data_IF_782333803126
#
_entry.id   IF_782333803126
#
_cell.length_a   1.000
_cell.length_b   1.000
_cell.length_c   1.000
_cell.angle_alpha   90.00
_cell.angle_beta   90.00
_cell.angle_gamma   90.00
#
_symmetry.space_group_name_H-M   'P 1'
#
loop_
_entity.id
_entity.type
_entity.pdbx_description
1 polymer ?
#
# COMPACT_ATOMS: atom_id res chain seq x y z
N UNK A 1 -17.52 4.40 12.45
CA UNK A 1 -16.75 4.12 11.57
C UNK A 1 -15.86 3.56 12.11
N UNK A 2 -15.10 2.48 12.10
CA UNK A 2 -13.87 1.75 12.89
C UNK A 2 -12.78 2.06 12.91
N UNK A 3 -11.56 2.26 13.25
CA UNK A 3 -10.45 3.34 12.93
C UNK A 3 -9.67 2.67 12.04
N UNK A 4 -8.80 3.04 11.45
CA UNK A 4 -8.34 1.72 10.24
C UNK A 4 -7.19 0.65 10.46
N UNK A 5 -6.39 1.05 11.74
CA UNK A 5 -5.78 0.43 12.33
C UNK A 5 -6.24 -0.76 13.04
N UNK A 6 -7.75 -1.02 13.34
CA UNK A 6 -8.41 -1.58 14.14
C UNK A 6 -9.17 -2.64 13.04
N UNK A 7 -9.37 -1.81 11.96
CA UNK A 7 -9.66 -2.63 10.83
C UNK A 7 -8.76 -4.05 10.34
N UNK A 8 -7.15 -3.25 10.13
CA UNK A 8 -6.27 -4.06 9.92
C UNK A 8 -5.86 -5.13 10.68
N UNK A 9 -6.05 -5.06 11.99
CA UNK A 9 -6.01 -5.70 12.88
C UNK A 9 -7.28 -6.80 13.03
N UNK A 10 -8.27 -6.49 13.12
CA UNK A 10 -9.50 -7.53 12.91
C UNK A 10 -9.41 -8.46 11.52
N UNK A 11 -9.27 -7.78 10.27
CA UNK A 11 -9.10 -8.57 9.21
C UNK A 11 -8.18 -9.28 8.45
N UNK A 12 -6.91 -8.93 9.33
CA UNK A 12 -5.74 -9.21 8.68
C UNK A 12 -4.49 -9.93 10.04
N UNK A 13 -4.10 -8.97 10.84
CA UNK A 13 -3.19 -9.28 11.72
C UNK A 13 -3.59 -10.03 13.40
N UNK A 14 -4.84 -10.31 13.07
CA UNK A 14 -4.95 -10.55 14.86
C UNK A 14 -5.28 -12.63 14.82
N UNK A 15 -4.69 -13.15 13.64
CA UNK A 15 -4.36 -14.17 13.40
C UNK A 15 -2.67 -14.50 14.38
N UNK A 16 -1.86 -13.43 14.62
CA UNK A 16 -1.03 -13.23 15.52
C UNK A 16 -1.17 -13.27 16.85
N UNK A 17 -2.52 -13.04 17.24
CA UNK A 17 -3.10 -12.69 19.09
C UNK A 17 -2.19 -13.48 20.05
N UNK A 18 -2.27 -15.06 19.52
CA UNK A 18 -1.28 -15.77 20.48
C UNK A 18 0.17 -14.99 20.80
N UNK A 19 0.60 -15.04 19.71
CA UNK A 19 1.95 -14.30 19.79
C UNK A 19 1.99 -12.86 20.40
N UNK A 20 1.61 -12.08 21.03
CA UNK A 20 1.33 -10.87 21.42
C UNK A 20 2.32 -10.89 22.48
N UNK A 21 2.28 -11.78 23.32
CA UNK A 21 2.85 -11.76 24.83
C UNK A 21 2.12 -11.29 25.65
N UNK A 22 2.49 -11.15 26.81
CA UNK A 22 1.89 -11.00 28.23
C UNK A 22 0.98 -9.36 27.65
N UNK A 23 0.26 -8.89 27.93
CA UNK A 23 -0.52 -7.63 27.80
C UNK A 23 -0.64 -7.38 29.56
N UNK A 24 -0.01 -5.85 29.58
CA UNK A 24 -0.43 -5.01 30.57
C UNK A 24 -0.83 -3.62 30.49
N UNK A 25 -1.85 -3.07 31.88
CA UNK A 25 -2.29 -2.49 31.87
C UNK A 25 -1.67 -1.15 32.19
N UNK A 26 -2.03 -0.18 31.03
CA UNK A 26 -1.32 1.37 30.54
C UNK A 26 -2.32 2.52 30.14
N UNK A 27 -1.19 3.29 31.30
CA UNK A 27 -1.92 5.13 31.33
C UNK A 27 -1.33 5.62 29.86
N UNK A 28 -0.21 4.90 28.89
CA UNK A 28 0.11 6.00 28.24
C UNK A 28 -0.83 5.52 26.61
N UNK A 29 -0.47 6.83 25.81
CA UNK A 29 -0.53 6.41 24.01
C UNK A 29 -0.07 5.15 23.63
N UNK A 30 -0.19 4.72 22.69
CA UNK A 30 0.49 4.17 21.85
C UNK A 30 1.76 4.59 21.44
N UNK A 31 3.14 4.15 21.31
CA UNK A 31 4.45 4.53 20.89
C UNK A 31 4.18 4.32 19.35
N UNK A 32 3.57 3.33 18.61
CA UNK A 32 3.48 3.47 17.93
C UNK A 32 2.34 4.20 16.29
N UNK A 33 1.36 4.04 16.86
CA UNK A 33 0.08 4.53 16.25
C UNK A 33 -0.17 5.93 17.48
N UNK A 34 0.24 6.24 18.13
CA UNK A 34 0.12 7.34 19.14
C UNK A 34 -1.18 7.74 19.55
N UNK A 35 -2.58 6.37 19.30
CA UNK A 35 -3.76 6.79 20.05
C UNK A 35 -3.53 6.79 21.31
N UNK A 36 -4.69 7.51 21.84
CA UNK A 36 -4.30 7.41 23.27
C UNK A 36 -4.84 6.12 24.36
N UNK A 37 -4.33 5.82 25.47
CA UNK A 37 -5.00 4.20 26.17
C UNK A 37 -5.84 3.89 26.01
N UNK A 38 -6.98 5.24 25.99
CA UNK A 38 -8.71 5.09 26.47
C UNK A 38 -9.11 4.58 25.44
N UNK A 39 -8.43 4.15 23.78
CA UNK A 39 -8.41 4.00 22.31
C UNK A 39 -7.86 2.18 22.28
N UNK A 40 -7.93 1.49 23.36
CA UNK A 40 -7.18 0.48 23.51
C UNK A 40 -7.66 -0.43 24.57
N UNK A 41 -8.54 0.10 25.55
CA UNK A 41 -8.88 -0.55 26.84
C UNK A 41 -7.67 -0.27 27.86
N UNK A 42 -6.81 0.61 27.74
CA UNK A 42 -5.41 0.84 28.47
C UNK A 42 -4.97 -0.87 29.07
N UNK A 43 -4.83 -1.45 27.75
CA UNK A 43 -4.27 -2.59 27.52
C UNK A 43 -3.59 -2.65 26.49
N UNK A 44 -1.96 -2.41 26.81
CA UNK A 44 -0.96 -2.26 26.09
C UNK A 44 0.28 -3.47 26.77
N UNK A 45 1.13 -3.57 25.05
CA UNK A 45 2.26 -4.10 25.07
C UNK A 45 3.44 -3.80 25.45
N UNK A 46 4.18 -3.71 26.54
CA UNK A 46 5.53 -3.36 27.07
C UNK A 46 6.99 -4.27 26.41
N UNK A 47 7.63 -3.35 26.09
CA UNK A 47 9.32 -4.27 26.02
C UNK A 47 10.10 -2.78 25.65
N UNK A 48 11.49 -3.38 25.15
CA UNK A 48 12.96 -2.40 24.99
C UNK A 48 12.66 -2.99 23.03
N UNK A 49 13.03 -1.99 22.30
CA UNK A 49 13.01 -2.32 20.87
C UNK A 49 14.58 -2.56 20.73
N UNK A 50 15.00 -2.86 19.37
CA UNK A 50 16.25 -3.05 19.08
C UNK A 50 17.71 -2.15 19.31
N UNK A 51 17.06 -0.94 19.54
CA UNK A 51 17.66 0.52 19.88
C UNK A 51 17.60 0.44 21.74
N UNK A 52 17.16 -0.53 22.10
CA UNK A 52 16.77 -0.23 23.63
C UNK A 52 15.90 0.97 24.25
N UNK A 53 15.24 1.73 23.15
CA UNK A 53 14.02 2.25 23.87
C UNK A 53 12.86 1.46 23.94
N UNK A 54 12.18 2.35 25.30
CA UNK A 54 10.95 1.41 25.76
C UNK A 54 9.77 1.98 25.03
N UNK A 55 8.80 0.96 24.59
CA UNK A 55 7.77 0.86 23.85
C UNK A 55 6.77 0.51 24.69
N UNK A 56 5.46 1.07 24.02
CA UNK A 56 4.16 0.96 24.50
C UNK A 56 3.21 0.32 23.27
N UNK A 57 2.80 -0.67 22.86
CA UNK A 57 1.83 -0.71 21.84
C UNK A 57 0.85 -1.41 22.06
N UNK A 58 -0.37 -0.65 21.75
CA UNK A 58 -1.83 -1.82 21.22
C UNK A 58 -1.83 -2.57 20.47
N UNK A 59 -2.72 -3.65 21.02
CA UNK A 59 -2.66 -4.85 20.52
C UNK A 59 -2.70 -4.77 18.55
N UNK A 60 -3.15 -4.08 18.19
CA UNK A 60 -2.91 -3.83 16.28
C UNK A 60 -1.29 -3.42 15.98
N UNK A 61 -0.89 -2.49 16.90
CA UNK A 61 0.22 -1.99 16.48
C UNK A 61 1.32 -3.36 16.71
N UNK A 62 1.43 -3.44 18.10
CA UNK A 62 2.03 -4.79 18.07
C UNK A 62 1.95 -6.06 17.52
N UNK A 63 0.99 -6.28 17.01
CA UNK A 63 0.62 -7.51 15.72
C UNK A 63 1.72 -7.48 14.40
N UNK A 64 2.29 -6.31 14.15
CA UNK A 64 2.97 -5.81 13.64
C UNK A 64 4.60 -6.09 13.49
N UNK A 65 4.83 -6.06 14.67
CA UNK A 65 6.45 -6.43 15.64
C UNK A 65 6.65 -7.71 15.53
N UNK A 66 5.46 -8.88 16.43
CA UNK A 66 5.84 -9.69 16.89
C UNK A 66 5.80 -11.18 15.62
N UNK A 67 6.47 -12.19 15.91
CA UNK A 67 6.88 -13.11 14.79
C UNK A 67 6.66 -14.54 15.50
N UNK A 68 5.73 -15.18 14.44
CA UNK A 68 4.97 -16.86 14.67
C UNK A 68 5.68 -17.37 13.88
N UNK A 69 6.60 -18.49 13.38
CA UNK A 69 7.17 -19.41 12.51
C UNK A 69 5.79 -20.14 11.92
N UNK A 70 4.92 -20.58 13.09
CA UNK A 70 4.31 -21.89 12.85
C UNK A 70 2.84 -20.80 12.09
N UNK A 71 2.95 -19.87 12.24
CA UNK A 71 1.52 -18.86 11.57
C UNK A 71 2.24 -18.34 10.28
N UNK A 72 3.10 -17.34 10.29
CA UNK A 72 3.57 -16.23 9.08
C UNK A 72 4.84 -17.05 8.38
N UNK A 73 5.44 -18.56 8.80
CA UNK A 73 6.69 -18.63 8.03
C UNK A 73 7.53 -18.59 8.29
N UNK A 74 8.63 -18.88 7.66
CA UNK A 74 10.17 -17.90 7.90
C UNK A 74 10.41 -17.66 6.51
N UNK A 75 11.69 -15.92 7.03
CA UNK A 75 11.79 -14.84 6.39
C UNK A 75 12.97 -15.92 5.20
N UNK A 76 13.92 -16.01 6.38
CA UNK A 76 15.45 -16.67 6.06
C UNK A 76 15.68 -17.41 7.00
N UNK A 77 17.11 -18.11 6.71
CA UNK A 77 17.65 -19.36 7.23
C UNK A 77 19.31 -18.10 7.74
N UNK A 78 19.10 -17.90 9.40
CA UNK A 78 19.77 -16.65 9.61
C UNK A 78 21.30 -17.86 9.27
N UNK A 79 22.33 -16.80 8.78
CA UNK A 79 24.30 -17.56 8.87
C UNK A 79 24.31 -19.05 8.38
N UNK A 80 25.25 -19.45 9.20
CA UNK A 80 25.89 -20.65 9.28
C UNK A 80 24.52 -21.73 10.25
N UNK A 81 23.80 -20.88 11.33
CA UNK A 81 23.50 -21.54 12.38
C UNK A 81 22.05 -22.63 11.99
N UNK A 82 21.53 -22.56 11.09
CA UNK A 82 20.28 -23.26 10.44
C UNK A 82 19.02 -22.56 11.77
N UNK A 83 19.39 -21.22 12.02
CA UNK A 83 18.05 -20.67 12.56
C UNK A 83 17.37 -19.98 11.96
N UNK A 84 15.77 -20.70 12.00
CA UNK A 84 15.07 -19.68 11.00
C UNK A 84 14.09 -18.21 11.69
N UNK A 85 14.66 -17.45 10.32
CA UNK A 85 14.00 -16.10 11.18
C UNK A 85 12.29 -16.31 10.78
N UNK A 86 11.32 -15.63 11.11
CA UNK A 86 10.10 -15.85 11.32
C UNK A 86 9.74 -14.55 10.17
N UNK A 87 8.72 -14.73 9.69
CA UNK A 87 8.45 -13.33 8.65
C UNK A 87 7.41 -12.87 10.03
N UNK A 88 7.05 -11.39 9.44
CA UNK A 88 6.36 -10.32 10.60
C UNK A 88 5.24 -9.46 9.50
N UNK A 89 4.29 -8.92 9.62
CA UNK A 89 4.08 -7.78 8.83
C UNK A 89 4.95 -6.58 8.71
N UNK A 90 5.49 -6.13 9.91
CA UNK A 90 5.80 -4.88 9.22
C UNK A 90 7.20 -5.26 9.26
N UNK A 91 7.66 -5.96 8.23
CA UNK A 91 9.02 -6.54 7.68
C UNK A 91 8.89 -6.88 6.27
N UNK A 92 7.63 -6.79 5.62
CA UNK A 92 6.89 -7.60 4.48
C UNK A 92 6.52 -6.59 3.01
N UNK A 93 8.09 -6.42 2.83
CA UNK A 93 8.40 -5.15 1.44
C UNK A 93 7.76 -5.86 0.18
N UNK A 94 6.95 -4.64 -0.51
CA UNK A 94 6.38 -5.28 -1.23
C UNK A 94 5.02 -5.65 -1.10
N UNK A 95 4.46 -6.74 -0.15
CA UNK A 95 3.21 -7.26 0.39
C UNK A 95 2.52 -6.35 0.53
N UNK A 96 1.40 -6.26 -0.67
CA UNK A 96 0.09 -4.48 -0.11
C UNK A 96 -0.89 -6.01 0.30
N UNK A 97 -2.07 -5.11 1.10
CA UNK A 97 -2.93 -5.77 1.05
C UNK A 97 -4.77 -4.50 1.09
N UNK A 98 -5.13 -5.22 0.49
CA UNK A 98 -6.79 -4.67 0.23
C UNK A 98 -8.10 -4.89 1.49
N UNK A 99 -8.42 -4.25 1.66
CA UNK A 99 -9.49 -4.20 2.84
C UNK A 99 -10.85 -3.55 2.14
N UNK A 100 -11.80 -3.62 1.56
CA UNK A 100 -12.59 -3.47 1.55
C UNK A 100 -14.18 -3.05 2.05
N UNK A 101 -14.62 -1.88 2.69
CA UNK A 101 -15.46 -1.60 4.07
C UNK A 101 -16.47 -2.18 4.00
N UNK A 102 -17.56 -2.62 4.81
CA UNK A 102 -18.79 -3.36 4.94
C UNK A 102 -19.70 -2.24 4.55
N UNK A 103 -19.78 -1.29 4.44
CA UNK A 103 -20.87 0.14 4.77
C UNK A 103 -21.78 -0.10 3.50
N UNK A 104 -21.74 -0.89 2.59
CA UNK A 104 -22.47 -0.90 2.17
C UNK A 104 -23.50 -2.23 1.67
N UNK A 105 -24.59 -2.25 2.75
CA UNK A 105 -25.62 -3.37 2.72
C UNK A 105 -25.43 -4.05 1.54
N UNK A 106 -25.85 -5.26 2.11
CA UNK A 106 -25.97 -6.54 1.26
C UNK A 106 -24.65 -7.21 0.22
N UNK A 107 -23.45 -6.59 0.51
CA UNK A 107 -22.32 -6.94 0.38
C UNK A 107 -21.05 -7.53 1.21
N UNK A 108 -20.38 -8.86 1.03
CA UNK A 108 -19.34 -9.72 1.57
C UNK A 108 -18.06 -8.65 1.72
N UNK A 109 -18.09 -8.33 2.80
CA UNK A 109 -16.70 -7.63 3.08
C UNK A 109 -14.95 -8.45 2.69
N UNK A 110 -14.35 -8.27 1.96
CA UNK A 110 -13.50 -8.72 1.38
C UNK A 110 -11.80 -8.13 1.97
N UNK A 111 -11.48 -8.80 2.12
CA UNK A 111 -9.51 -8.65 2.84
C UNK A 111 -8.83 -9.34 2.22
N UNK A 112 -7.75 -8.62 1.07
CA UNK A 112 -6.99 -10.06 0.32
C UNK A 112 -5.87 -8.96 0.75
N UNK A 113 -4.86 -9.85 0.57
CA UNK A 113 -3.23 -9.75 0.79
C UNK A 113 -2.97 -9.90 -0.39
N UNK A 114 -2.02 -8.79 -1.12
CA UNK A 114 -0.92 -9.20 -2.45
C UNK A 114 0.63 -9.34 -2.04
N UNK A 115 0.76 -10.46 -2.53
CA UNK A 115 1.95 -11.09 -2.28
C UNK A 115 2.36 -11.30 -3.46
N UNK A 116 4.11 -10.61 -3.59
CA UNK A 116 5.25 -11.14 -4.59
C UNK A 116 5.22 -13.12 -4.85
N UNK A 117 5.42 -13.51 -5.70
CA UNK A 117 5.88 -14.68 -5.81
C UNK A 117 6.74 -15.42 -4.71
N UNK A 118 7.87 -14.91 -4.46
CA UNK A 118 8.56 -15.62 -3.50
C UNK A 118 8.81 -15.24 -2.33
N UNK A 119 7.06 -14.35 -1.71
CA UNK A 119 6.91 -14.03 -0.33
C UNK A 119 6.04 -15.27 -0.01
N UNK A 120 4.79 -15.60 -1.59
CA UNK A 120 3.86 -16.00 -1.16
C UNK A 120 4.04 -17.39 -1.37
N UNK A 121 5.02 -18.06 -1.66
CA UNK A 121 5.96 -19.27 -1.87
C UNK A 121 6.68 -20.02 -0.40
N UNK A 122 6.53 -18.72 0.49
CA UNK A 122 7.09 -18.94 1.89
C UNK A 122 5.78 -19.11 3.07
N UNK A 123 4.51 -19.02 2.69
CA UNK A 123 3.70 -18.60 3.64
C UNK A 123 3.27 -20.61 3.74
N UNK A 124 2.87 -20.83 5.09
CA UNK A 124 2.63 -22.31 5.38
C UNK A 124 1.28 -21.93 4.70
N UNK A 125 0.64 -23.44 4.77
CA UNK A 125 -0.63 -23.60 4.58
C UNK A 125 -1.50 -23.28 5.65
N UNK A 126 -1.84 -22.99 7.12
CA UNK A 126 -2.24 -22.53 7.77
C UNK A 126 -2.43 -20.76 7.79
N UNK A 127 -1.45 -20.36 7.22
CA UNK A 127 -1.95 -19.32 6.85
C UNK A 127 -2.80 -18.76 5.60
N UNK A 128 -2.19 -19.59 4.57
CA UNK A 128 -3.65 -19.08 3.23
C UNK A 128 -5.06 -19.81 3.73
N UNK A 129 -5.01 -20.80 4.90
CA UNK A 129 -6.58 -21.04 5.20
C UNK A 129 -7.14 -20.06 5.95
N UNK A 130 -6.57 -19.35 6.70
CA UNK A 130 -7.01 -18.16 7.40
C UNK A 130 -7.32 -16.17 6.42
N UNK A 131 -5.84 -16.32 5.49
CA UNK A 131 -6.08 -15.21 5.04
C UNK A 131 -6.02 -15.12 3.43
N UNK A 132 -6.35 -14.47 3.18
CA UNK A 132 -7.15 -14.94 1.57
C UNK A 132 -5.83 -13.62 0.32
N UNK A 133 -4.49 -14.96 -0.09
CA UNK A 133 -3.67 -13.98 -0.49
C UNK A 133 -3.78 -14.25 -1.91
N UNK A 134 -3.43 -12.91 -3.30
CA UNK A 134 -3.32 -13.25 -4.39
C UNK A 134 -1.68 -13.18 -4.89
N UNK A 135 -1.49 -14.15 -5.25
CA UNK A 135 0.42 -13.91 -5.66
C UNK A 135 0.37 -13.42 -7.01
N UNK A 136 0.51 -11.90 -7.00
CA UNK A 136 0.95 -11.16 -7.85
C UNK A 136 2.15 -9.81 -6.97
N UNK A 137 2.77 -9.38 -8.29
CA UNK A 137 3.44 -8.45 -8.12
C UNK A 137 3.35 -6.93 -7.66
N UNK A 138 4.25 -6.33 -7.35
CA UNK A 138 4.15 -4.74 -6.85
C UNK A 138 2.97 -3.94 -7.90
N UNK A 139 3.67 -4.20 -9.32
CA UNK A 139 2.86 -3.59 -10.38
C UNK A 139 2.16 -3.79 -10.72
N UNK A 140 0.99 -5.33 -10.26
CA UNK A 140 -0.25 -5.72 -10.27
C UNK A 140 -0.98 -5.08 -9.33
N UNK A 141 -0.55 -4.73 -8.47
CA UNK A 141 -1.47 -4.07 -7.54
C UNK A 141 -2.46 -3.36 -8.13
N UNK A 142 -2.37 -1.87 -8.48
CA UNK A 142 -3.09 -1.09 -8.75
C UNK A 142 -4.00 -1.70 -9.99
N UNK A 143 -3.80 -2.10 -10.89
CA UNK A 143 -4.77 -3.02 -12.01
C UNK A 143 -5.47 -4.28 -11.44
N UNK A 144 -4.92 -5.06 -10.65
CA UNK A 144 -5.89 -6.12 -9.25
C UNK A 144 -6.90 -5.06 -8.45
N UNK A 145 -6.43 -4.06 -8.19
CA UNK A 145 -7.35 -3.50 -7.04
C UNK A 145 -8.61 -2.83 -8.11
N UNK A 146 -8.42 -1.97 -9.62
CA UNK A 146 -9.22 -1.67 -10.42
C UNK A 146 -10.40 -2.38 -11.18
N UNK A 147 -9.67 -3.78 -11.23
CA UNK A 147 -10.63 -4.68 -11.82
C UNK A 147 -11.31 -5.26 -10.56
N UNK A 148 -11.06 -5.44 -9.44
CA UNK A 148 -11.40 -6.99 -8.76
C UNK A 148 -11.65 -5.79 -7.32
N UNK A 149 -11.47 -4.69 -6.57
CA UNK A 149 -11.68 -4.02 -5.71
C UNK A 149 -12.88 -3.57 -5.64
N UNK A 150 -14.04 -3.32 -4.44
CA UNK A 150 -15.02 -1.97 -4.14
C UNK A 150 -14.41 -1.41 -2.95
N UNK A 151 -14.79 0.38 -3.25
CA UNK A 151 -14.82 1.41 -2.67
C UNK A 151 -15.98 1.30 -1.88
N UNK A 152 -15.97 1.85 -0.78
CA UNK A 152 -14.82 2.43 -0.07
C UNK A 152 -14.07 1.08 0.62
N UNK A 153 -12.81 1.49 0.56
CA UNK A 153 -10.95 0.39 0.71
C UNK A 153 -10.45 1.48 1.48
N UNK A 154 -9.63 0.25 2.39
CA UNK A 154 -8.01 0.73 2.94
C UNK A 154 -7.38 -0.08 1.95
N UNK A 155 -5.92 0.47 1.65
CA UNK A 155 -5.22 -0.11 0.77
C UNK A 155 -3.48 0.24 1.42
N UNK A 156 -2.99 -0.96 1.68
CA UNK A 156 -1.56 -0.95 2.02
C UNK A 156 -0.83 -1.58 0.58
N UNK A 157 -0.01 -0.21 0.37
CA UNK A 157 0.79 -0.95 -0.81
C UNK A 157 1.82 -1.58 -0.74
N UNK A 158 2.60 -1.38 0.28
CA UNK A 158 3.54 -2.25 0.93
C UNK A 158 3.67 -2.00 2.43
N UNK A 159 3.83 -3.48 2.97
CA UNK A 159 3.74 -3.35 4.73
C UNK A 159 5.60 -2.85 5.16
N UNK A 160 6.10 -2.32 4.89
CA UNK A 160 7.51 -2.42 4.59
C UNK A 160 8.55 -2.14 6.02
N UNK A 161 9.42 -1.42 6.17
CA UNK A 161 10.06 -1.28 7.53
C UNK A 161 9.75 -0.55 8.19
N UNK A 162 9.27 1.12 7.95
CA UNK A 162 8.48 1.74 9.19
C UNK A 162 7.12 1.85 9.25
N UNK A 163 7.03 0.17 10.04
CA UNK A 163 6.00 0.42 11.33
C UNK A 163 4.89 1.37 11.27
N UNK A 164 5.67 1.95 12.55
CA UNK A 164 4.99 3.04 12.96
C UNK A 164 4.79 4.20 12.06
N UNK A 165 5.42 4.46 10.95
CA UNK A 165 4.82 5.73 10.36
C UNK A 165 3.44 5.34 9.14
N UNK A 166 3.75 4.07 8.95
CA UNK A 166 2.30 3.15 8.36
C UNK A 166 1.17 3.50 8.90
N UNK A 167 1.14 2.77 10.27
CA UNK A 167 0.55 2.77 11.05
C UNK A 167 -0.23 4.20 11.26
N UNK A 168 0.47 5.02 11.11
CA UNK A 168 -0.33 6.10 11.59
C UNK A 168 -1.01 7.31 10.32
N UNK A 169 -0.49 6.30 9.11
CA UNK A 169 -0.65 6.92 7.93
C UNK A 169 -1.92 6.32 7.26
N UNK A 170 -2.28 5.07 7.81
CA UNK A 170 -3.52 4.44 7.22
C UNK A 170 -5.12 5.12 6.95
N UNK A 171 -5.16 5.33 5.72
CA UNK A 171 -6.50 6.01 5.38
C UNK A 171 -7.20 5.48 4.14
N UNK A 172 -8.59 5.43 4.50
CA UNK A 172 -9.64 5.06 3.95
C UNK A 172 -9.84 5.92 2.53
N UNK A 173 -9.73 5.19 1.44
CA UNK A 173 -10.22 5.48 0.11
C UNK A 173 -11.84 5.44 -0.39
N UNK A 174 -11.94 6.51 -0.44
CA UNK A 174 -13.80 6.98 -0.63
C UNK A 174 -14.08 6.40 -2.20
N UNK A 175 -13.16 6.74 -3.14
CA UNK A 175 -13.54 6.77 -4.19
C UNK A 175 -12.19 6.51 -5.19
N UNK A 176 -12.29 5.50 -6.21
CA UNK A 176 -11.02 5.44 -7.36
C UNK A 176 -10.57 6.37 -7.52
N UNK A 177 -11.02 7.48 -7.54
CA UNK A 177 -10.28 9.24 -7.99
C UNK A 177 -9.34 9.50 -7.10
N UNK A 178 -9.70 9.10 -5.63
CA UNK A 178 -8.79 9.56 -4.74
C UNK A 178 -7.95 8.18 -4.37
N UNK A 179 -7.46 7.45 -4.36
CA UNK A 179 -6.64 6.00 -3.53
C UNK A 179 -5.60 6.32 -2.91
N UNK A 180 -5.66 6.22 -1.82
CA UNK A 180 -4.44 6.23 -0.47
C UNK A 180 -4.04 4.87 -1.06
N UNK A 181 -2.56 5.18 -1.57
CA UNK A 181 -1.56 3.86 -1.57
C UNK A 181 -0.71 4.06 -0.31
N UNK A 182 -0.99 3.71 0.84
CA UNK A 182 -0.60 3.82 1.84
C UNK A 182 0.93 2.68 2.29
N UNK A 183 1.64 3.45 2.49
CA UNK A 183 3.27 2.57 2.03
C UNK A 183 3.89 3.41 3.27
N UNK A 184 5.00 2.73 3.99
CA UNK A 184 6.24 3.22 4.60
C UNK A 184 7.27 4.09 3.83
N UNK A 185 7.17 3.75 2.59
CA UNK A 185 7.97 4.71 1.60
C UNK A 185 7.54 6.24 1.96
N UNK A 186 8.92 7.14 2.03
CA UNK A 186 9.21 8.55 2.13
C UNK A 186 8.50 9.49 3.23
N UNK A 187 7.47 8.29 4.24
CA UNK A 187 6.79 8.96 5.53
C UNK A 187 7.74 9.43 6.39
N UNK A 188 7.59 10.25 7.19
CA UNK A 188 8.09 11.17 8.59
C UNK A 188 7.26 11.37 9.35
N UNK A 189 7.92 11.91 10.28
CA UNK A 189 6.84 12.16 11.46
C UNK A 189 6.02 13.48 11.41
N UNK A 190 5.51 13.93 9.90
CA UNK A 190 5.16 14.92 9.82
C UNK A 190 4.08 14.90 8.54
N UNK A 191 4.37 13.99 7.64
CA UNK A 191 3.32 13.26 6.26
C UNK A 191 2.85 12.08 6.51
N UNK A 192 1.44 12.35 6.31
CA UNK A 192 0.51 11.49 6.16
C UNK A 192 0.58 11.13 4.73
N UNK A 193 0.24 9.67 4.22
CA UNK A 193 0.12 9.30 2.96
C UNK A 193 0.90 9.90 1.77
N UNK A 194 2.48 9.73 1.53
CA UNK A 194 3.07 10.64 0.42
C UNK A 194 2.19 10.01 -1.12
N UNK A 195 1.16 9.17 -1.25
CA UNK A 195 0.68 8.50 -2.56
C UNK A 195 -0.54 8.65 -2.64
N UNK A 196 -1.46 9.83 -3.01
CA UNK A 196 -2.75 9.63 -4.01
C UNK A 196 -2.66 9.39 -5.32
N UNK A 197 -3.57 8.51 -5.86
CA UNK A 197 -3.19 8.58 -7.37
C UNK A 197 -5.38 8.59 -7.46
N UNK A 198 -4.93 9.08 -8.83
CA UNK A 198 -6.48 8.86 -9.62
C UNK A 198 -6.43 7.66 -10.45
N UNK A 199 -6.85 6.67 -9.91
CA UNK A 199 -6.70 4.71 -10.35
C UNK A 199 -8.23 5.27 -11.82
N UNK A 200 -8.66 6.15 -12.13
CA UNK A 200 -10.10 6.21 -13.03
C UNK A 200 -8.80 6.47 -14.03
N UNK A 201 -8.46 7.42 -14.22
CA UNK A 201 -7.32 8.37 -14.87
C UNK A 201 -6.34 7.66 -15.32
N UNK A 202 -5.64 6.99 -14.23
CA UNK A 202 -4.12 6.03 -14.17
C UNK A 202 -4.58 4.80 -15.64
N UNK A 203 -5.92 4.08 -15.35
CA UNK A 203 -6.39 3.11 -16.24
C UNK A 203 -6.37 3.09 -17.38
N UNK A 204 -7.35 4.75 -17.29
CA UNK A 204 -7.92 5.24 -18.83
C UNK A 204 -6.29 6.08 -20.11
N UNK A 205 -5.66 6.26 -19.02
CA UNK A 205 -4.01 7.13 -19.70
C UNK A 205 -3.08 5.78 -20.04
N UNK A 206 -2.82 4.38 -19.63
CA UNK A 206 -2.30 3.65 -19.41
C UNK A 206 -3.49 2.57 -21.11
N UNK A 207 -4.48 2.21 -20.92
CA UNK A 207 -4.90 1.72 -21.83
C UNK A 207 -5.17 2.82 -23.23
N UNK A 208 -4.83 3.78 -23.18
CA UNK A 208 -4.67 4.88 -24.81
C UNK A 208 -2.89 4.51 -24.48
N UNK A 209 -2.18 4.33 -23.79
CA UNK A 209 -0.73 4.48 -24.00
C UNK A 209 -0.49 3.13 -24.79
N UNK A 210 -1.50 1.87 -24.62
CA UNK A 210 -1.27 0.88 -25.10
C UNK A 210 -1.77 0.34 -25.98
N UNK A 211 -2.40 1.47 -26.85
CA UNK A 211 -2.87 1.83 -28.09
C UNK A 211 -1.60 2.37 -29.00
N UNK A 212 -0.20 2.82 -28.57
CA UNK A 212 0.65 3.06 -29.21
C UNK A 212 1.64 2.23 -29.34
N UNK A 213 2.75 2.23 -30.46
CA UNK A 213 3.71 1.24 -30.49
C UNK A 213 4.68 1.85 -29.51
N UNK A 214 5.66 1.02 -29.08
CA UNK A 214 7.05 1.38 -28.02
C UNK A 214 7.75 3.07 -28.42
N UNK A 215 7.96 3.38 -29.72
CA UNK A 215 8.48 4.26 -29.82
C UNK A 215 7.13 5.81 -29.83
N UNK A 216 6.30 5.47 -30.22
CA UNK A 216 5.46 6.80 -30.30
C UNK A 216 4.90 6.94 -28.60
N UNK A 217 4.95 5.80 -27.85
CA UNK A 217 5.09 5.85 -26.23
C UNK A 217 6.14 6.64 -25.75
N UNK A 218 7.14 6.19 -26.52
CA UNK A 218 8.46 6.83 -25.81
C UNK A 218 8.43 8.36 -25.84
N UNK A 219 8.01 9.06 -27.30
CA UNK A 219 7.78 10.16 -27.54
C UNK A 219 6.79 11.31 -26.62
N UNK A 220 5.43 10.43 -26.59
CA UNK A 220 4.48 10.59 -26.25
C UNK A 220 4.79 11.64 -24.38
N UNK A 221 5.57 10.53 -24.19
CA UNK A 221 5.77 9.89 -22.22
C UNK A 221 7.21 11.73 -22.51
N UNK A 222 7.43 12.00 -23.49
CA UNK A 222 8.85 12.90 -23.64
C UNK A 222 7.89 14.01 -23.97
N UNK A 223 7.05 14.23 -24.90
CA UNK A 223 6.03 15.48 -25.07
C UNK A 223 5.84 15.90 -23.71
N UNK A 224 5.21 14.56 -22.85
CA UNK A 224 4.53 15.47 -21.66
C UNK A 224 5.83 15.81 -20.44
N UNK A 225 6.44 14.69 -20.11
CA UNK A 225 7.39 15.23 -19.34
C UNK A 225 7.85 16.78 -20.09
N UNK A 226 8.54 16.94 -20.92
CA UNK A 226 9.30 18.14 -21.66
C UNK A 226 8.17 19.38 -21.22
N UNK A 227 7.00 19.30 -21.28
CA UNK A 227 5.86 20.40 -21.33
C UNK A 227 5.59 20.62 -19.90
N UNK A 228 5.43 19.77 -19.13
CA UNK A 228 5.14 19.42 -17.58
C UNK A 228 6.20 20.36 -16.66
N UNK A 229 8.09 20.14 -17.26
CA UNK A 229 8.97 20.68 -17.02
C UNK A 229 9.50 22.58 -17.41
N UNK A 230 8.31 22.59 -18.45
CA UNK A 230 8.79 23.92 -19.01
C UNK A 230 10.08 23.97 -19.84
N UNK A 231 10.42 22.73 -20.83
CA UNK A 231 10.95 22.64 -21.72
C UNK A 231 10.99 22.68 -23.21
N UNK A 232 9.45 22.33 -23.03
CA UNK A 232 9.13 22.94 -24.42
C UNK A 232 7.99 23.70 -24.28
N UNK A 233 7.42 24.96 -25.00
CA UNK A 233 6.27 25.50 -24.84
C UNK A 233 4.84 24.84 -25.38
N UNK A 234 3.28 25.60 -25.16
CA UNK A 234 2.38 24.79 -25.41
C UNK A 234 2.24 25.08 -27.32
N UNK A 235 2.48 25.57 -27.42
CA UNK A 235 2.48 26.11 -28.75
C UNK A 235 3.28 24.31 -29.72
N UNK A 236 4.38 24.04 -29.05
CA UNK A 236 5.28 23.16 -29.60
C UNK A 236 4.67 21.82 -29.16
N UNK A 237 4.27 21.49 -28.11
CA UNK A 237 3.30 20.40 -27.94
C UNK A 237 1.87 20.44 -28.81
N UNK A 238 1.65 21.32 -29.02
CA UNK A 238 -0.08 21.28 -29.74
C UNK A 238 0.73 21.03 -31.30
N UNK A 239 1.56 21.40 -32.08
CA UNK A 239 2.28 21.42 -33.05
C UNK A 239 3.34 19.54 -33.28
N UNK A 240 3.29 18.98 -32.21
CA UNK A 240 3.82 17.60 -31.74
C UNK A 240 2.12 16.95 -31.77
N UNK A 241 1.18 17.20 -31.62
CA UNK A 241 -0.02 16.56 -30.68
C UNK A 241 -0.42 16.62 -32.57
N UNK A 242 -0.34 17.84 -33.15
CA UNK A 242 -1.35 18.35 -34.54
C UNK A 242 -0.63 16.60 -35.44
N UNK A 243 0.61 16.48 -35.59
CA UNK A 243 1.06 15.40 -36.13
C UNK A 243 0.69 14.03 -36.17
N UNK A 244 0.06 13.66 -34.66
CA UNK A 244 -0.52 12.62 -34.62
C UNK A 244 -1.56 12.25 -33.77
N UNK A 245 -2.49 12.58 -34.48
CA UNK A 245 -4.15 12.62 -33.80
C UNK A 245 -4.43 11.69 -32.38
N UNK A 246 -3.65 10.56 -32.41
CA UNK A 246 -3.72 10.02 -31.32
C UNK A 246 -3.24 10.31 -30.08
N UNK A 247 -2.08 11.14 -30.01
CA UNK A 247 -1.48 11.63 -28.59
C UNK A 247 -2.53 12.80 -28.21
N UNK A 248 -3.43 13.88 -28.76
CA UNK A 248 -4.61 14.48 -28.86
C UNK A 248 -5.54 13.91 -27.62
N UNK A 249 -6.15 12.57 -28.47
CA UNK A 249 -6.86 12.00 -27.33
C UNK A 249 -6.18 11.57 -26.28
N UNK A 250 -5.39 11.15 -26.16
CA UNK A 250 -4.29 10.49 -25.14
C UNK A 250 -4.27 12.17 -24.04
N UNK A 251 -3.63 13.30 -24.27
CA UNK A 251 -3.30 14.13 -23.77
C UNK A 251 -4.31 14.76 -23.36
N UNK A 252 -5.70 14.66 -23.54
CA UNK A 252 -6.39 15.40 -23.09
C UNK A 252 -6.91 14.64 -21.95
N UNK A 253 -6.35 13.01 -21.67
CA UNK A 253 -6.67 12.27 -20.23
C UNK A 253 -5.88 12.97 -18.81
N UNK A 254 -5.08 13.50 -19.51
CA UNK A 254 -3.67 14.05 -18.29
C UNK A 254 -4.79 15.58 -17.76
N UNK A 255 -4.05 15.36 -16.11
CA UNK A 255 -4.52 16.82 -15.72
C UNK A 255 -3.96 17.90 -16.07
N UNK A 256 -4.64 18.86 -15.29
CA UNK A 256 -4.14 20.54 -15.98
C UNK A 256 -2.73 20.85 -15.28
N UNK A 257 -2.71 20.51 -14.51
CA UNK A 257 -1.38 20.87 -13.33
C UNK A 257 -0.29 19.85 -13.68
N UNK A 258 0.96 20.40 -14.05
CA UNK A 258 2.39 19.88 -14.22
C UNK A 258 2.64 18.46 -13.52
N UNK A 259 2.69 18.47 -12.35
CA UNK A 259 2.61 17.73 -11.46
C UNK A 259 2.29 16.33 -11.03
N UNK A 260 1.16 16.45 -11.18
CA UNK A 260 0.10 15.49 -11.07
C UNK A 260 0.09 14.92 -12.65
N UNK A 261 0.61 16.07 -13.47
CA UNK A 261 0.78 15.10 -15.19
C UNK A 261 1.71 14.05 -14.92
N UNK A 262 3.07 14.67 -14.72
CA UNK A 262 4.65 13.87 -14.54
C UNK A 262 3.95 12.67 -13.38
N UNK A 263 3.42 12.89 -11.99
CA UNK A 263 3.06 11.55 -11.57
C UNK A 263 2.24 10.59 -11.88
N UNK A 264 0.69 10.86 -12.70
CA UNK A 264 -0.35 10.10 -13.73
C UNK A 264 0.38 9.43 -14.55
N UNK A 265 1.73 10.03 -15.28
CA UNK A 265 2.32 9.27 -16.12
C UNK A 265 3.41 8.10 -15.54
N UNK A 266 3.84 8.50 -14.51
CA UNK A 266 4.90 7.47 -13.87
C UNK A 266 4.23 6.58 -13.38
N UNK A 267 2.65 6.60 -12.96
CA UNK A 267 1.77 5.38 -12.77
C UNK A 267 1.50 4.31 -13.58
N UNK A 268 1.07 5.27 -14.88
CA UNK A 268 0.48 5.07 -16.04
C UNK A 268 1.50 3.88 -16.72
N UNK A 269 2.63 4.33 -17.00
CA UNK A 269 3.52 3.65 -17.24
C UNK A 269 4.25 2.14 -16.55
N UNK A 270 3.50 2.32 -15.13
CA UNK A 270 3.69 1.07 -14.30
C UNK A 270 3.10 0.26 -14.72
N UNK A 271 1.59 0.46 -14.97
CA UNK A 271 0.04 -0.43 -15.41
C UNK A 271 0.12 -0.99 -16.82
N UNK A 272 1.17 -1.08 -17.23
CA UNK A 272 1.51 -2.26 -18.30
C UNK A 272 2.46 -3.58 -18.34
#
# INVERSE_FOLDING_TARGET
MQHPIDLLYANLTHILAPALGEAVKTGAACSCCKRPASSFDRVGYQGLDSYKTPFNHCAPCQAMFVTDPNIMGNERTAGKSDKKVGQRFGMMSGVGWVHEIADVPGKPQRSTLLAPPGVYDKFPASFLEHVDVVKITVGGHLPWIAENAKFPLLYIESFGRKTAALMRGLTISLSPQALYCCSDAGMDSVTRVECTVNLDAAMRLSGGLNTLTSQERNAFNKLVVGLSNGRITPQQASEQISKKPSFGTIFRTLPADPHQRLKLIHIADKLQ
#
